data_IF_561140961671
#
_entry.id   IF_561140961671
#
_cell.length_a   1.000
_cell.length_b   1.000
_cell.length_c   1.000
_cell.angle_alpha   90.00
_cell.angle_beta   90.00
_cell.angle_gamma   90.00
#
_symmetry.space_group_name_H-M   'P 1'
#
loop_
_entity.id
_entity.type
_entity.pdbx_description
1 polymer ?
#
# COMPACT_ATOMS: atom_id res chain seq x y z
N UNK A 1 3.98 44.88 25.86
CA UNK A 1 4.70 43.61 26.08
C UNK A 1 4.36 42.17 25.78
N UNK A 2 4.49 41.92 24.45
CA UNK A 2 3.08 40.83 23.66
C UNK A 2 3.96 39.48 24.16
N UNK A 3 2.58 38.89 25.25
CA UNK A 3 3.42 37.34 25.70
C UNK A 3 2.83 36.35 24.33
N UNK A 4 4.30 35.56 24.26
CA UNK A 4 4.42 34.55 22.97
C UNK A 4 3.83 33.63 23.95
N UNK A 5 2.75 32.96 22.98
CA UNK A 5 1.86 32.08 23.64
C UNK A 5 2.91 30.51 22.78
N UNK A 6 3.56 29.94 23.66
CA UNK A 6 4.25 28.86 23.41
C UNK A 6 2.93 27.83 22.95
N UNK A 7 3.12 27.06 21.87
CA UNK A 7 2.05 25.91 21.73
C UNK A 7 3.15 24.78 21.61
N UNK A 8 2.77 23.73 23.04
CA UNK A 8 3.37 22.54 23.10
C UNK A 8 3.38 21.68 21.67
N UNK A 9 4.46 21.59 21.89
CA UNK A 9 5.26 20.06 20.12
C UNK A 9 4.23 18.86 20.78
N UNK A 10 3.95 18.68 19.96
CA UNK A 10 3.02 17.36 19.83
C UNK A 10 4.01 16.36 19.55
N UNK A 11 4.27 15.67 20.10
CA UNK A 11 5.53 13.96 19.92
C UNK A 11 4.23 13.55 18.91
N UNK A 12 5.18 13.42 18.18
CA UNK A 12 4.81 11.96 16.99
C UNK A 12 5.12 10.32 17.66
N UNK A 13 3.65 9.68 17.95
CA UNK A 13 3.97 8.53 18.32
C UNK A 13 5.34 7.95 17.48
N UNK A 14 6.59 7.74 17.69
CA UNK A 14 7.76 6.44 17.47
C UNK A 14 7.38 5.18 18.04
N UNK A 15 6.38 4.64 17.78
CA UNK A 15 5.82 3.54 18.34
C UNK A 15 6.16 2.48 17.27
N UNK A 16 7.43 2.26 17.49
CA UNK A 16 8.40 1.01 16.97
C UNK A 16 7.76 -0.14 17.81
N UNK A 17 6.66 -1.00 17.64
CA UNK A 17 5.93 -1.82 18.43
C UNK A 17 7.03 -3.24 17.55
N UNK A 18 8.19 -3.40 18.57
CA UNK A 18 8.69 -4.64 18.85
C UNK A 18 7.66 -5.77 18.95
N UNK A 19 7.47 -7.00 18.02
CA UNK A 19 6.70 -7.86 17.95
C UNK A 19 7.61 -8.98 18.50
N UNK A 20 7.25 -9.91 19.55
CA UNK A 20 8.15 -10.91 19.85
C UNK A 20 8.42 -12.35 18.98
N UNK A 21 9.27 -12.52 18.31
CA UNK A 21 9.89 -13.28 17.75
C UNK A 21 9.72 -14.61 17.64
N UNK A 22 8.44 -15.13 17.23
CA UNK A 22 8.33 -16.67 17.56
C UNK A 22 7.38 -16.81 15.67
N UNK A 23 8.10 -17.92 15.66
CA UNK A 23 7.73 -18.70 14.38
C UNK A 23 7.29 -18.32 13.25
N UNK A 24 8.47 -17.88 12.43
CA UNK A 24 8.32 -17.73 10.41
C UNK A 24 9.86 -19.00 10.01
N UNK A 25 10.17 -19.64 10.86
CA UNK A 25 11.73 -20.99 10.93
C UNK A 25 10.76 -21.68 10.40
N UNK A 26 10.35 -21.59 8.50
CA UNK A 26 10.17 -22.84 7.79
C UNK A 26 9.66 -22.56 6.51
N UNK A 27 10.42 -22.10 5.57
CA UNK A 27 10.47 -22.06 3.84
C UNK A 27 11.27 -22.62 3.56
N UNK A 28 11.25 -24.29 3.70
CA UNK A 28 11.42 -24.88 2.72
C UNK A 28 10.41 -25.81 1.63
N UNK A 29 10.40 -26.19 0.42
CA UNK A 29 9.59 -27.07 -0.27
C UNK A 29 10.17 -26.78 -2.34
N UNK A 30 10.52 -27.27 -3.39
CA UNK A 30 10.03 -28.53 -3.13
C UNK A 30 11.22 -29.37 -4.65
N UNK A 31 11.51 -30.18 -5.04
CA UNK A 31 12.03 -30.81 -6.23
C UNK A 31 11.50 -30.36 -7.54
N UNK A 32 10.09 -29.69 -7.38
CA UNK A 32 8.59 -29.40 -8.19
C UNK A 32 9.24 -27.92 -8.97
N UNK A 33 10.29 -27.22 -8.57
CA UNK A 33 10.68 -26.13 -9.57
C UNK A 33 10.00 -24.82 -9.41
N UNK A 34 9.71 -24.46 -8.04
CA UNK A 34 9.31 -23.23 -7.56
C UNK A 34 10.58 -22.50 -6.85
N UNK A 35 10.51 -21.21 -7.56
CA UNK A 35 11.82 -20.66 -7.18
C UNK A 35 12.23 -20.88 -5.61
N UNK A 36 14.05 -20.26 -5.45
CA UNK A 36 14.46 -20.10 -4.38
C UNK A 36 14.79 -18.71 -4.06
N UNK A 37 14.14 -17.93 -4.44
CA UNK A 37 13.63 -16.67 -4.03
C UNK A 37 11.93 -16.32 -3.49
N UNK A 38 11.71 -17.31 -2.10
CA UNK A 38 10.75 -17.26 -2.41
C UNK A 38 9.52 -16.01 -2.01
N UNK A 39 9.37 -15.66 -2.35
CA UNK A 39 7.70 -14.49 -2.67
C UNK A 39 7.23 -15.77 -3.37
N UNK A 40 5.48 -16.22 -3.05
CA UNK A 40 4.67 -16.15 -3.97
C UNK A 40 4.35 -15.21 -4.51
N UNK A 41 3.65 -15.44 -5.73
CA UNK A 41 3.24 -14.40 -7.34
C UNK A 41 2.62 -13.16 -6.24
N UNK A 42 3.04 -12.00 -6.22
CA UNK A 42 2.32 -10.74 -5.07
C UNK A 42 0.63 -10.74 -5.18
N UNK A 43 0.66 -11.39 -6.01
CA UNK A 43 -0.94 -11.20 -5.97
C UNK A 43 -1.59 -12.32 -5.25
N UNK A 44 -0.77 -13.18 -4.85
CA UNK A 44 -1.90 -14.62 -3.70
C UNK A 44 -1.45 -14.10 -2.42
N UNK A 45 -0.86 -13.12 -1.85
CA UNK A 45 -0.59 -12.90 -0.30
C UNK A 45 -2.04 -11.70 -0.08
N UNK A 46 -2.11 -11.18 -1.09
CA UNK A 46 -2.95 -9.34 -0.71
C UNK A 46 -4.42 -9.72 -1.26
N UNK A 47 -4.72 -11.08 -1.98
CA UNK A 47 -5.88 -11.08 -2.52
C UNK A 47 -6.84 -12.40 -1.13
N UNK A 48 -5.69 -12.97 -0.67
CA UNK A 48 -6.64 -13.95 0.18
C UNK A 48 -7.10 -13.22 1.52
N UNK A 49 -7.70 -11.88 1.55
CA UNK A 49 -7.77 -11.22 2.53
C UNK A 49 -9.66 -10.50 2.35
N UNK A 50 -9.99 -10.68 0.99
CA UNK A 50 -10.65 -10.07 0.47
C UNK A 50 -12.12 -11.02 0.65
N UNK A 51 -13.80 -9.97 0.98
CA UNK A 51 -14.50 -11.20 0.13
C UNK A 51 -14.25 -11.35 -1.37
N UNK A 52 -15.05 -12.40 -1.21
CA UNK A 52 -14.95 -13.18 -2.84
C UNK A 52 -15.89 -11.95 -4.10
N UNK A 53 -16.61 -10.93 -3.52
CA UNK A 53 -17.51 -10.28 -4.34
C UNK A 53 -17.17 -8.91 -3.85
N UNK A 54 -16.73 -8.33 -3.49
CA UNK A 54 -16.17 -6.84 -3.40
C UNK A 54 -15.15 -6.21 -3.87
N UNK A 55 -14.65 -5.43 -4.99
CA UNK A 55 -13.21 -5.55 -5.35
C UNK A 55 -13.02 -4.14 -5.01
N UNK A 56 -12.36 -3.18 -4.59
CA UNK A 56 -11.88 -2.21 -4.13
C UNK A 56 -11.85 -1.05 -4.96
N UNK A 57 -12.32 -0.14 -4.58
CA UNK A 57 -12.11 1.15 -6.18
C UNK A 57 -10.62 1.72 -5.63
N UNK A 58 -9.90 2.49 -6.36
CA UNK A 58 -9.08 2.78 -6.35
C UNK A 58 -8.80 3.94 -5.39
N UNK A 59 -10.22 4.94 -5.61
CA UNK A 59 -10.17 5.70 -4.46
C UNK A 59 -10.22 5.33 -3.22
N UNK A 60 -10.67 3.96 -2.77
CA UNK A 60 -10.47 3.44 -1.70
C UNK A 60 -8.87 3.07 -0.67
N UNK A 61 -8.41 2.44 -1.89
CA UNK A 61 -6.77 2.96 -1.58
C UNK A 61 -6.35 3.79 -1.62
N UNK A 62 -6.57 4.62 -2.06
CA UNK A 62 -5.57 5.78 -2.43
C UNK A 62 -6.58 6.18 -0.38
N UNK A 63 -7.38 6.42 -0.30
CA UNK A 63 -7.92 6.84 1.26
C UNK A 63 -6.78 5.72 2.13
N UNK A 64 -6.99 4.71 2.05
CA UNK A 64 -6.47 3.84 2.88
C UNK A 64 -4.48 4.28 3.31
N UNK A 65 -3.89 4.04 1.92
CA UNK A 65 -2.87 4.87 2.07
C UNK A 65 -2.45 6.41 2.47
N UNK A 66 -3.68 7.39 2.29
CA UNK A 66 -3.14 8.38 2.74
C UNK A 66 -3.76 8.69 4.52
N UNK A 67 -4.22 7.79 4.53
CA UNK A 67 -4.53 7.20 6.17
C UNK A 67 -3.28 6.82 7.14
N UNK A 68 -2.95 5.55 6.08
CA UNK A 68 -1.71 4.82 6.61
C UNK A 68 -0.12 5.54 7.07
N UNK A 69 -0.17 6.53 6.03
CA UNK A 69 0.67 7.09 5.74
C UNK A 69 1.08 8.86 6.50
N UNK A 70 -0.27 8.75 6.57
CA UNK A 70 -0.84 10.25 7.32
C UNK A 70 -0.70 11.50 6.69
N UNK A 71 -0.75 11.19 5.32
CA UNK A 71 -0.78 12.19 3.89
C UNK A 71 -1.72 12.74 3.57
N UNK A 72 -2.02 13.99 2.86
CA UNK A 72 -3.45 14.28 2.36
C UNK A 72 -3.36 13.82 1.31
N UNK A 73 -4.88 13.88 0.93
CA UNK A 73 -5.05 13.22 -0.57
C UNK A 73 -4.77 14.52 -1.92
N UNK A 74 -4.58 15.55 -1.77
CA UNK A 74 -3.90 17.06 -2.39
C UNK A 74 -2.17 16.34 -2.57
N UNK A 75 -1.96 15.92 -1.78
CA UNK A 75 -0.21 15.55 -1.73
C UNK A 75 0.27 14.27 -2.33
N UNK A 76 -0.96 13.03 -2.01
CA UNK A 76 -0.82 11.95 -2.96
C UNK A 76 -1.15 12.10 -4.49
N UNK A 77 -1.98 13.12 -4.81
CA UNK A 77 -2.07 13.16 -5.95
C UNK A 77 -1.30 13.89 -7.16
N UNK A 78 -1.04 15.32 -6.23
CA UNK A 78 -0.15 16.56 -6.45
C UNK A 78 1.00 16.06 -7.15
N UNK A 79 1.88 16.80 -7.67
CA UNK A 79 3.23 16.71 -8.80
C UNK A 79 4.44 16.58 -7.42
N UNK A 80 4.40 16.77 -6.27
CA UNK A 80 5.99 16.97 -5.47
C UNK A 80 6.34 15.48 -5.62
N UNK A 81 7.87 16.13 -6.04
CA UNK A 81 8.56 14.50 -5.79
C UNK A 81 9.52 14.17 -4.42
N UNK A 82 8.74 14.86 -3.63
CA UNK A 82 9.91 14.38 -2.35
C UNK A 82 9.56 13.36 -1.98
N UNK A 83 10.73 12.52 -1.18
CA UNK A 83 10.90 10.79 -0.92
C UNK A 83 9.57 10.64 0.09
N UNK A 84 9.21 11.29 0.69
CA UNK A 84 8.29 11.29 2.42
C UNK A 84 6.79 10.66 0.87
N UNK A 85 6.88 10.83 -0.28
CA UNK A 85 5.86 10.93 -0.90
C UNK A 85 5.43 10.28 -2.12
N UNK A 86 7.01 10.09 -2.18
CA UNK A 86 7.18 9.27 -3.66
C UNK A 86 7.12 7.46 -3.29
N UNK A 87 7.26 7.18 -2.01
CA UNK A 87 6.80 5.48 -1.12
C UNK A 87 5.61 5.41 -1.47
N UNK A 88 4.66 6.22 -0.64
CA UNK A 88 3.45 6.05 -0.58
C UNK A 88 2.89 6.18 -1.70
N UNK A 89 3.04 6.77 -2.63
CA UNK A 89 1.92 6.88 -4.46
C UNK A 89 2.45 5.37 -4.62
N UNK A 90 3.76 4.85 -4.60
CA UNK A 90 4.18 3.92 -5.53
C UNK A 90 3.40 2.77 -4.65
N UNK A 91 3.08 2.46 -3.21
CA UNK A 91 2.67 1.40 -2.56
C UNK A 91 1.17 1.50 -3.35
N UNK A 92 0.44 2.76 -3.04
CA UNK A 92 -0.93 2.30 -3.87
C UNK A 92 -1.15 2.02 -5.39
N UNK A 93 -0.39 2.54 -6.19
CA UNK A 93 -0.40 2.31 -7.44
C UNK A 93 -0.14 0.45 -7.70
N UNK A 94 1.24 0.13 -6.47
CA UNK A 94 0.96 -1.24 -6.64
C UNK A 94 -0.39 -1.82 -6.52
N UNK A 95 -1.34 -1.41 -5.19
CA UNK A 95 -2.34 -2.30 -4.64
C UNK A 95 -3.28 -1.77 -5.83
N UNK A 96 -3.31 -1.23 -6.19
CA UNK A 96 -4.11 -0.71 -7.43
C UNK A 96 -3.86 -1.54 -8.35
N UNK A 97 -2.87 -2.10 -8.95
CA UNK A 97 -2.60 -3.04 -9.84
C UNK A 97 -3.04 -4.16 -9.33
N UNK A 98 -2.52 -4.78 -8.19
CA UNK A 98 -2.79 -6.27 -7.29
C UNK A 98 -4.11 -6.39 -7.49
N UNK A 99 -5.09 -5.37 -6.81
CA UNK A 99 -6.15 -5.25 -5.74
C UNK A 99 -7.38 -5.07 -6.78
N UNK A 100 -7.15 -4.45 -8.26
CA UNK A 100 -8.30 -4.13 -9.08
C UNK A 100 -7.89 -4.46 -10.78
N UNK A 101 -9.33 -5.21 -11.37
CA UNK A 101 -8.05 -5.15 -12.68
C UNK A 101 -8.30 -3.65 -13.53
N UNK A 102 -8.19 -2.86 -13.02
CA UNK A 102 -7.76 -1.21 -13.59
C UNK A 102 -6.66 -1.60 -15.07
N UNK A 103 -6.44 -0.95 -15.72
CA UNK A 103 -5.20 -1.03 -16.79
C UNK A 103 -4.30 0.07 -16.08
N UNK A 104 -3.05 0.03 -16.56
CA UNK A 104 -1.78 0.86 -16.16
C UNK A 104 -2.31 2.31 -16.28
N UNK A 105 -2.96 2.59 -17.98
CA UNK A 105 -3.36 3.72 -17.72
C UNK A 105 -4.15 4.40 -17.07
N UNK A 106 -5.47 3.70 -16.84
CA UNK A 106 -6.34 4.27 -16.01
C UNK A 106 -6.01 4.45 -14.70
N UNK A 107 -5.15 3.38 -13.96
CA UNK A 107 -4.28 3.82 -12.77
C UNK A 107 -3.83 5.12 -13.02
N UNK A 108 -2.91 5.42 -13.70
CA UNK A 108 -1.88 6.76 -14.06
C UNK A 108 -3.46 7.79 -14.33
N UNK A 109 -4.20 7.63 -14.53
CA UNK A 109 -5.25 8.68 -14.90
C UNK A 109 -6.08 9.16 -13.52
N UNK A 110 -6.29 8.28 -12.63
CA UNK A 110 -6.39 8.43 -11.03
C UNK A 110 -5.59 8.50 -10.08
N UNK A 111 -4.30 8.58 -9.90
CA UNK A 111 -3.23 9.40 -9.55
C UNK A 111 -2.49 10.29 -10.19
N UNK A 112 -3.72 11.84 -10.17
CA UNK A 112 -3.37 12.91 -11.11
C UNK A 112 -2.76 13.07 -12.37
N UNK A 113 -3.25 12.36 -13.22
CA UNK A 113 -2.97 12.04 -14.55
C UNK A 113 -1.21 11.79 -14.81
N UNK A 114 -1.09 10.77 -14.25
CA UNK A 114 0.40 10.54 -14.43
C UNK A 114 0.24 9.44 -15.69
N UNK A 115 1.73 9.67 -16.73
CA UNK A 115 1.71 8.58 -17.17
C UNK A 115 2.18 6.79 -16.99
N UNK A 116 1.20 6.06 -17.91
CA UNK A 116 1.61 4.37 -17.75
C UNK A 116 3.00 4.29 -17.36
N UNK A 117 4.12 4.44 -17.85
CA UNK A 117 5.08 4.26 -17.50
C UNK A 117 5.90 4.85 -16.10
N UNK A 118 5.03 5.45 -15.55
CA UNK A 118 5.15 6.12 -14.32
C UNK A 118 4.83 4.80 -13.19
N UNK A 119 3.58 4.53 -13.48
CA UNK A 119 2.76 3.12 -13.02
C UNK A 119 3.94 2.02 -13.11
N UNK A 120 4.27 1.44 -14.20
CA UNK A 120 5.00 0.44 -14.50
C UNK A 120 6.52 0.70 -13.36
N UNK A 121 7.23 1.41 -13.36
CA UNK A 121 8.17 1.82 -12.75
C UNK A 121 7.51 2.13 -11.18
N UNK A 122 6.66 2.54 -10.57
CA UNK A 122 6.27 2.66 -9.44
C UNK A 122 5.76 0.76 -8.94
N UNK A 123 5.39 0.14 -9.68
CA UNK A 123 5.14 -1.46 -9.67
C UNK A 123 6.36 -1.89 -9.38
N UNK A 124 7.10 -2.01 -10.36
CA UNK A 124 8.71 -2.15 -10.41
C UNK A 124 9.50 -2.08 -9.02
N UNK A 125 9.35 -0.70 -8.72
CA UNK A 125 9.64 -0.14 -7.54
C UNK A 125 9.95 -1.09 -6.01
N UNK A 126 8.32 -1.26 -5.76
CA UNK A 126 7.51 -1.44 -5.12
C UNK A 126 8.30 -3.47 -4.70
N UNK A 127 7.82 -4.00 -5.92
CA UNK A 127 8.64 -5.52 -5.83
C UNK A 127 9.53 -5.49 -5.75
N UNK A 128 10.82 -4.85 -6.10
CA UNK A 128 12.47 -4.92 -5.43
C UNK A 128 12.80 -4.52 -4.32
N UNK A 129 11.93 -3.48 -3.45
CA UNK A 129 12.03 -3.14 -2.43
C UNK A 129 11.28 -4.49 -1.77
N UNK A 130 10.15 -5.12 -1.92
CA UNK A 130 9.65 -6.22 -1.04
C UNK A 130 10.64 -7.28 -1.42
N UNK A 131 11.21 -7.63 -2.27
CA UNK A 131 12.16 -8.80 -2.22
C UNK A 131 13.38 -8.51 -1.67
N UNK A 132 13.53 -7.48 -1.40
CA UNK A 132 14.71 -6.77 -0.34
C UNK A 132 14.37 -7.09 0.67
N UNK A 133 13.73 -6.12 1.05
CA UNK A 133 13.30 -6.12 2.54
C UNK A 133 11.74 -6.59 2.86
N UNK A 134 11.97 -7.57 4.30
CA UNK A 134 11.07 -7.90 4.63
C UNK A 134 9.68 -6.61 5.17
N UNK A 135 10.46 -5.45 5.69
CA UNK A 135 9.43 -4.38 6.39
C UNK A 135 8.58 -4.18 5.18
N UNK A 136 9.20 -4.22 3.97
CA UNK A 136 7.80 -3.83 2.79
C UNK A 136 6.73 -4.59 2.29
N UNK A 137 7.62 -5.88 2.73
CA UNK A 137 6.08 -6.50 2.57
C UNK A 137 5.02 -7.05 3.33
N UNK A 138 5.88 -6.42 5.08
CA UNK A 138 4.75 -6.28 6.17
C UNK A 138 3.95 -5.21 6.12
N UNK A 139 4.63 -3.95 5.49
CA UNK A 139 3.46 -2.56 4.73
C UNK A 139 2.53 -2.86 4.31
N UNK A 140 3.16 -3.63 2.96
CA UNK A 140 2.30 -4.05 1.72
C UNK A 140 1.05 -4.58 2.74
N UNK A 141 1.48 -5.51 3.13
CA UNK A 141 0.32 -6.79 4.03
C UNK A 141 -0.87 -5.63 5.13
N UNK A 142 -0.10 -4.92 5.76
CA UNK A 142 -0.60 -3.93 6.64
C UNK A 142 -1.65 -2.82 5.95
N UNK A 143 -1.14 -2.46 4.45
CA UNK A 143 -2.00 -2.19 3.78
C UNK A 143 -3.11 -2.00 3.43
N UNK A 144 -2.77 -3.89 2.79
CA UNK A 144 -4.06 -4.58 1.96
C UNK A 144 -4.90 -4.64 3.17
N UNK A 145 -5.01 -5.02 4.15
CA UNK A 145 -5.72 -5.16 5.39
C UNK A 145 -6.72 -4.70 5.70
N UNK A 146 -5.82 -2.64 5.72
CA UNK A 146 -6.48 -1.82 5.90
C UNK A 146 -7.87 -1.66 4.65
N UNK A 147 -6.51 -1.89 3.15
CA UNK A 147 -7.99 -1.43 2.08
C UNK A 147 -8.87 -2.51 2.29
N UNK A 148 -9.06 -3.98 3.07
CA UNK A 148 -10.32 -4.87 3.04
C UNK A 148 -11.61 -4.76 4.14
N UNK A 149 -10.62 -3.95 5.08
CA UNK A 149 -11.16 -3.24 5.93
C UNK A 149 -12.22 -1.97 5.69
N UNK A 150 -12.05 -1.25 5.44
CA UNK A 150 -12.63 -0.18 4.21
C UNK A 150 -13.54 -0.41 3.11
N UNK A 151 -12.88 -1.67 2.41
CA UNK A 151 -14.44 -2.29 1.81
C UNK A 151 -15.33 -3.37 2.85
N UNK A 152 -15.19 -3.43 3.24
CA UNK A 152 -15.75 -4.88 4.30
C UNK A 152 -17.04 -3.88 5.10
N UNK A 153 -16.15 -2.59 5.09
CA UNK A 153 -17.57 -1.66 6.14
C UNK A 153 -18.53 -0.86 4.94
N UNK A 154 -18.49 -1.21 3.89
CA UNK A 154 -19.80 -0.35 2.69
C UNK A 154 -20.94 -1.09 3.44
N UNK A 155 -21.93 -0.25 3.61
CA UNK A 155 -23.41 -1.29 3.65
C UNK A 155 -23.54 -1.00 2.04
N UNK A 156 -24.05 -2.08 1.70
CA UNK A 156 -24.39 -2.14 0.37
C UNK A 156 -24.61 -1.40 -0.54
N UNK A 157 -23.47 -0.41 -1.06
CA UNK A 157 -23.83 0.65 -2.10
C UNK A 157 -23.31 0.12 -3.76
N UNK A 158 -23.88 0.41 -4.68
CA UNK A 158 -23.38 0.09 -6.14
C UNK A 158 -23.41 -1.14 -6.70
N UNK A 159 -24.24 -1.97 -7.07
CA UNK A 159 -24.34 -2.19 -8.64
C UNK A 159 -25.13 -1.68 -8.98
N UNK A 160 -25.19 -0.54 -9.84
CA UNK A 160 -25.78 0.29 -10.62
C UNK A 160 -24.99 1.17 -11.50
#
# INVERSE_FOLDING_TARGET
>A
MARRLALPRMAQPTGARKIPATDACRFGADEKGRSRHGWPSAGDFVLTQLPRRCLPLVSEIQRATCFHFGIEMGELLGKDRSSRLAHPRQMAMFLARELTPNSLPDIGRRFGGRDHSTVVHAIAAVRRRATENYDVAREISELSARVAAIVAARPDEVMG
#
